data_IF_484510948878
#
_entry.id   IF_484510948878
#
_cell.length_a   1.000
_cell.length_b   1.000
_cell.length_c   1.000
_cell.angle_alpha   90.00
_cell.angle_beta   90.00
_cell.angle_gamma   90.00
#
_symmetry.space_group_name_H-M   'P 1'
#
loop_
_entity.id
_entity.type
_entity.pdbx_description
1 polymer ?
#
# COMPACT_ATOMS: atom_id res chain seq x y z
N UNK A 1 19.26 15.17 4.38
CA UNK A 1 20.22 14.39 4.67
C UNK A 1 20.61 14.56 6.29
N UNK A 2 19.73 13.71 7.18
CA UNK A 2 19.81 13.62 8.69
C UNK A 2 21.53 13.52 8.88
N UNK A 3 22.36 14.10 10.00
CA UNK A 3 23.61 13.56 9.86
C UNK A 3 23.71 12.20 11.11
N UNK A 4 24.72 11.23 10.56
CA UNK A 4 25.02 10.36 11.10
C UNK A 4 25.01 10.31 12.85
N UNK A 5 23.65 9.38 13.16
CA UNK A 5 23.88 9.32 15.18
C UNK A 5 22.89 10.28 15.61
N UNK A 6 22.13 10.91 14.49
CA UNK A 6 20.57 12.22 15.13
C UNK A 6 19.49 11.01 14.87
N UNK A 7 19.27 11.21 16.60
CA UNK A 7 17.63 10.63 16.74
C UNK A 7 16.85 10.82 16.00
N UNK A 8 16.48 10.70 14.96
CA UNK A 8 15.31 10.46 14.04
C UNK A 8 14.11 10.46 14.74
N UNK A 9 13.97 10.18 16.11
CA UNK A 9 12.45 10.11 16.76
C UNK A 9 12.18 11.18 17.22
N UNK A 10 12.87 11.88 17.89
CA UNK A 10 12.88 13.47 18.09
C UNK A 10 12.49 14.54 17.17
N UNK A 11 13.00 14.29 15.79
CA UNK A 11 12.74 14.89 14.67
C UNK A 11 11.50 14.58 14.41
N UNK A 12 10.98 13.35 14.45
CA UNK A 12 9.78 13.73 13.29
C UNK A 12 8.43 12.86 14.19
N UNK A 13 8.64 13.23 15.43
CA UNK A 13 7.30 12.95 16.07
C UNK A 13 7.06 11.36 15.91
N UNK A 14 7.78 10.77 15.89
CA UNK A 14 7.13 9.37 15.61
C UNK A 14 7.40 8.36 17.02
N UNK A 15 6.38 7.08 16.87
CA UNK A 15 6.48 6.52 17.93
C UNK A 15 7.64 5.58 18.02
N UNK A 16 7.60 4.72 18.96
CA UNK A 16 8.81 4.08 19.20
C UNK A 16 8.17 2.75 17.71
N UNK A 17 6.73 2.63 18.12
CA UNK A 17 6.24 1.23 16.97
C UNK A 17 6.43 2.20 15.15
N UNK A 18 6.15 3.72 15.19
CA UNK A 18 6.36 3.67 13.84
C UNK A 18 8.21 3.16 13.03
N UNK A 19 8.84 3.35 14.56
CA UNK A 19 10.30 3.42 13.91
C UNK A 19 10.76 1.72 14.15
N UNK A 20 10.80 1.48 14.59
CA UNK A 20 10.55 -0.13 14.07
C UNK A 20 10.05 -0.71 13.14
N UNK A 21 9.23 -0.44 12.44
CA UNK A 21 8.05 -0.30 11.21
C UNK A 21 9.53 -0.19 10.59
N UNK A 22 9.19 1.48 10.62
CA UNK A 22 10.47 1.97 9.32
C UNK A 22 11.58 1.35 8.94
N UNK A 23 12.47 0.87 10.27
CA UNK A 23 13.82 0.57 10.18
C UNK A 23 13.61 -1.15 9.93
N UNK A 24 12.90 -1.76 10.17
CA UNK A 24 12.42 -3.09 9.42
C UNK A 24 12.53 -2.83 7.64
N UNK A 25 11.45 -2.24 7.52
CA UNK A 25 11.17 -2.08 5.88
C UNK A 25 12.63 -1.53 5.54
N UNK A 26 13.16 -0.64 6.23
CA UNK A 26 14.22 0.26 5.82
C UNK A 26 15.88 -1.06 5.63
N UNK A 27 15.54 -2.04 6.64
CA UNK A 27 16.39 -2.94 6.50
C UNK A 27 16.92 -4.24 5.20
N UNK A 28 14.95 -4.21 5.19
CA UNK A 28 14.62 -5.25 3.82
C UNK A 28 15.23 -4.52 2.44
N UNK A 29 14.71 -3.07 2.41
CA UNK A 29 14.71 -3.12 1.45
C UNK A 29 15.36 -1.87 0.80
N UNK A 30 16.19 -0.88 1.70
CA UNK A 30 16.77 0.37 1.66
C UNK A 30 18.19 0.42 0.94
N UNK A 31 18.71 -1.01 0.53
CA UNK A 31 19.85 -1.42 -0.35
C UNK A 31 19.45 -1.88 -1.63
N UNK A 32 18.00 -2.24 -2.15
CA UNK A 32 18.01 -2.29 -3.54
C UNK A 32 17.86 -0.87 -3.96
N UNK A 33 18.35 -1.15 -5.46
CA UNK A 33 18.14 0.24 -6.33
C UNK A 33 16.82 0.01 -7.03
N UNK A 34 15.99 1.09 -7.98
CA UNK A 34 15.22 1.17 -7.97
C UNK A 34 14.36 0.14 -9.29
N UNK A 35 15.39 -0.65 -9.83
CA UNK A 35 15.02 -1.58 -10.53
C UNK A 35 14.95 -3.31 -9.87
N UNK A 36 15.92 -3.31 -8.97
CA UNK A 36 16.13 -4.22 -8.34
C UNK A 36 14.62 -4.20 -7.16
N UNK A 37 14.05 -3.25 -6.62
CA UNK A 37 12.60 -3.15 -6.16
C UNK A 37 11.56 -3.15 -7.17
N UNK A 38 11.32 -2.99 -8.33
CA UNK A 38 10.69 -3.74 -9.68
C UNK A 38 10.32 -4.61 -9.36
N UNK A 39 11.65 -5.63 -9.87
CA UNK A 39 11.83 -7.08 -9.91
C UNK A 39 11.21 -7.79 -8.07
N UNK A 40 11.60 -7.03 -7.69
CA UNK A 40 10.91 -7.95 -5.86
C UNK A 40 9.55 -7.58 -6.29
N UNK A 41 9.12 -6.37 -6.49
CA UNK A 41 7.46 -6.23 -6.51
C UNK A 41 6.79 -7.16 -7.63
N UNK A 42 7.39 -7.22 -8.62
CA UNK A 42 6.76 -8.21 -9.54
C UNK A 42 6.72 -9.56 -9.01
N UNK A 43 7.96 -10.34 -8.38
CA UNK A 43 7.89 -11.62 -8.56
C UNK A 43 7.66 -11.84 -6.84
N UNK A 44 6.68 -10.45 -5.48
CA UNK A 44 6.20 -10.97 -4.40
C UNK A 44 5.00 -10.74 -3.91
N UNK A 45 4.58 -9.79 -4.84
CA UNK A 45 3.42 -9.36 -4.94
C UNK A 45 1.92 -9.56 -5.80
N UNK A 46 1.39 -10.10 -5.68
CA UNK A 46 0.93 -11.62 -6.14
C UNK A 46 -0.74 -10.61 -6.68
N UNK A 47 -0.77 -9.35 -6.19
CA UNK A 47 -1.77 -8.30 -6.96
C UNK A 47 -1.44 -7.77 -8.09
N UNK A 48 -0.12 -7.71 -8.59
CA UNK A 48 0.62 -7.62 -9.51
C UNK A 48 0.25 -8.39 -11.13
N UNK A 49 0.22 -7.85 -11.87
CA UNK A 49 -0.17 -8.35 -13.25
C UNK A 49 1.12 -7.58 -14.61
N UNK A 50 1.34 -8.74 -14.93
CA UNK A 50 2.33 -7.86 -16.12
C UNK A 50 1.56 -7.23 -17.19
N UNK A 51 1.69 -5.91 -17.26
CA UNK A 51 0.61 -5.17 -18.23
C UNK A 51 1.35 -5.26 -19.85
N UNK A 52 2.05 -6.28 -20.38
CA UNK A 52 2.50 -6.15 -21.46
C UNK A 52 3.40 -4.68 -22.16
N UNK A 53 4.07 -4.35 -21.73
CA UNK A 53 4.32 -2.59 -22.22
C UNK A 53 3.35 -1.63 -21.76
N UNK A 54 2.29 -1.38 -20.98
CA UNK A 54 1.24 -0.75 -20.79
C UNK A 54 1.40 -0.41 -19.10
N UNK A 55 0.31 0.39 -18.39
CA UNK A 55 0.10 0.37 -16.99
C UNK A 55 -1.21 0.30 -16.80
N UNK A 56 -1.76 -0.76 -16.59
CA UNK A 56 -3.21 -0.99 -15.95
C UNK A 56 -3.83 -0.70 -14.73
N UNK A 57 -4.35 -0.42 -13.92
CA UNK A 57 -5.24 -0.58 -12.64
C UNK A 57 -5.01 -1.84 -12.17
N UNK A 58 -4.41 -1.90 -10.82
CA UNK A 58 -4.32 -3.28 -10.00
C UNK A 58 -6.19 -3.15 -9.80
N UNK A 59 -6.48 -4.26 -10.04
CA UNK A 59 -8.19 -4.82 -9.33
C UNK A 59 -7.99 -4.63 -8.20
N UNK A 60 -9.51 -4.24 -7.49
CA UNK A 60 -9.47 -4.56 -5.79
C UNK A 60 -9.46 -5.79 -5.30
N UNK A 61 -10.28 -6.73 -6.37
CA UNK A 61 -10.49 -8.23 -6.19
C UNK A 61 -9.24 -8.52 -6.00
N UNK A 62 -8.18 -8.49 -7.23
CA UNK A 62 -6.73 -8.96 -6.73
C UNK A 62 -6.33 -8.68 -5.95
N UNK A 63 -6.43 -7.41 -5.16
CA UNK A 63 -5.63 -6.86 -4.08
C UNK A 63 -6.24 -7.44 -2.61
N UNK A 64 -7.70 -7.89 -2.70
CA UNK A 64 -8.69 -8.13 -1.86
C UNK A 64 -7.83 -9.96 -1.58
N UNK A 65 -8.04 -10.66 -2.57
CA UNK A 65 -7.50 -11.86 -3.19
C UNK A 65 -5.98 -12.08 -2.19
N UNK A 66 -5.09 -11.10 -2.30
CA UNK A 66 -3.84 -11.53 -2.15
C UNK A 66 -3.55 -10.99 -0.96
N UNK A 67 -4.27 -10.89 0.36
CA UNK A 67 -4.46 -10.77 1.77
C UNK A 67 -5.24 -11.89 2.44
N UNK A 68 -6.29 -12.65 1.42
CA UNK A 68 -6.79 -14.15 1.93
C UNK A 68 -8.11 -13.72 1.97
N UNK A 69 -9.03 -12.53 1.43
CA UNK A 69 -10.14 -12.09 1.62
C UNK A 69 -10.85 -12.71 0.67
N UNK A 70 -11.98 -13.54 1.22
CA UNK A 70 -12.78 -14.35 -0.21
C UNK A 70 -13.89 -13.17 -0.63
N UNK A 71 -14.40 -14.07 -1.86
CA UNK A 71 -15.12 -12.70 -2.91
C UNK A 71 -16.15 -12.40 -2.33
N UNK A 72 -16.84 -12.44 -1.83
CA UNK A 72 -18.44 -12.43 -1.10
C UNK A 72 -18.05 -11.57 0.03
N UNK A 73 -16.69 -11.52 1.01
CA UNK A 73 -15.90 -10.52 1.82
C UNK A 73 -15.41 -9.11 1.03
N UNK A 74 -14.80 -8.87 -0.24
CA UNK A 74 -14.71 -8.43 -1.20
C UNK A 74 -15.78 -7.86 -2.19
N UNK A 75 -16.75 -8.19 -2.25
CA UNK A 75 -17.69 -7.80 -2.56
C UNK A 75 -18.60 -6.98 -1.91
N UNK A 76 -18.76 -7.30 -0.54
CA UNK A 76 -19.54 -6.65 0.71
C UNK A 76 -19.09 -5.37 0.71
N UNK A 77 -17.68 -5.14 0.32
CA UNK A 77 -16.93 -3.82 1.10
C UNK A 77 -17.10 -3.10 -0.31
N UNK A 78 -17.13 -3.76 -1.10
CA UNK A 78 -17.16 -2.75 -2.65
C UNK A 78 -18.65 -1.43 -2.60
N UNK A 79 -19.49 -2.84 -2.04
CA UNK A 79 -21.10 -2.33 -1.65
C UNK A 79 -21.13 -1.37 -1.04
N UNK A 80 -20.67 -1.44 0.10
CA UNK A 80 -20.65 -0.52 1.76
C UNK A 80 -19.44 0.77 1.17
N UNK A 81 -18.53 0.88 0.58
CA UNK A 81 -18.23 2.02 -0.31
C UNK A 81 -18.74 2.38 -0.97
N UNK A 82 -19.53 1.98 -2.20
CA UNK A 82 -20.44 2.32 -3.33
C UNK A 82 -21.19 3.49 -2.32
N UNK A 83 -22.52 2.37 -1.08
CA UNK A 83 -23.25 3.48 -0.94
C UNK A 83 -22.52 4.79 0.12
N UNK A 84 -21.76 4.49 0.76
CA UNK A 84 -20.60 5.71 1.44
C UNK A 84 -20.71 6.90 0.45
N UNK A 85 -20.43 6.19 -0.43
CA UNK A 85 -19.76 7.53 -1.74
C UNK A 85 -21.18 7.90 -1.99
N UNK A 86 -21.66 7.42 -2.75
CA UNK A 86 -23.31 7.64 -3.19
C UNK A 86 -24.25 8.66 -2.46
N UNK A 87 -24.16 8.35 -0.92
CA UNK A 87 -24.93 9.49 0.62
C UNK A 87 -23.57 10.65 0.60
N UNK A 88 -22.48 10.45 0.55
CA UNK A 88 -21.14 11.85 0.21
C UNK A 88 -21.56 12.62 -0.73
N UNK A 89 -21.61 12.26 -2.02
CA UNK A 89 -22.11 12.97 -2.94
C UNK A 89 -23.34 13.37 -2.98
N UNK A 90 -24.51 13.11 -2.04
CA UNK A 90 -25.83 13.83 -2.59
C UNK A 90 -25.59 14.94 -1.25
N UNK A 91 -24.88 14.67 -0.12
CA UNK A 91 -24.26 15.17 0.64
C UNK A 91 -23.54 16.60 -0.02
N UNK A 92 -22.62 16.41 -0.62
CA UNK A 92 -21.95 17.45 -1.42
C UNK A 92 -22.38 18.38 -2.42
N UNK A 93 -23.49 18.12 -2.72
CA UNK A 93 -24.55 18.66 -3.55
C UNK A 93 -25.54 19.61 -2.95
N UNK A 94 -25.77 19.60 -1.55
CA UNK A 94 -26.83 20.31 -0.82
C UNK A 94 -26.39 21.24 -0.47
#
# INVERSE_FOLDING_TARGET
MLAPGADISRATKLSRADLAVITSVWQQFGHLNQWQLTDWVHDNCPEWTHPSGSSIPIAFESMAASVGMSQEEASALLEEEREAEDLRSVLASL
#
